data_IF_773633398309
#
_entry.id   IF_773633398309
#
_cell.length_a   1.000
_cell.length_b   1.000
_cell.length_c   1.000
_cell.angle_alpha   90.00
_cell.angle_beta   90.00
_cell.angle_gamma   90.00
#
_symmetry.space_group_name_H-M   'P 1'
#
loop_
_entity.id
_entity.type
_entity.pdbx_description
1 polymer ?
#
# COMPACT_ATOMS: atom_id res chain seq x y z
N UNK A 1 -7.88 -10.16 -2.13
CA UNK A 1 -7.79 -8.72 -2.33
C UNK A 1 -7.40 -8.61 -3.96
N UNK A 2 -8.48 -8.46 -4.98
CA UNK A 2 -8.15 -8.12 -6.44
C UNK A 2 -8.78 -6.61 -6.61
N UNK A 3 -7.83 -6.01 -7.68
CA UNK A 3 -8.22 -5.13 -7.99
C UNK A 3 -9.46 -4.90 -9.28
N UNK A 4 -10.09 -5.76 -9.35
CA UNK A 4 -11.17 -6.93 -10.16
C UNK A 4 -12.59 -5.70 -10.41
N UNK A 5 -12.44 -5.38 -9.06
CA UNK A 5 -13.44 -3.52 -8.88
C UNK A 5 -12.95 -2.95 -9.32
N UNK A 6 -13.45 -2.38 -10.67
CA UNK A 6 -13.56 -1.06 -11.01
C UNK A 6 -14.23 0.04 -10.29
N UNK A 7 -13.80 1.02 -9.81
CA UNK A 7 -14.80 1.81 -9.15
C UNK A 7 -16.01 2.11 -9.21
N UNK A 8 -17.00 1.53 -8.89
CA UNK A 8 -18.16 1.47 -9.64
C UNK A 8 -19.24 2.71 -9.03
N UNK A 9 -18.62 3.56 -7.98
CA UNK A 9 -18.98 4.58 -7.17
C UNK A 9 -18.40 5.98 -7.99
N UNK A 10 -18.88 6.44 -9.16
CA UNK A 10 -18.10 7.82 -9.67
C UNK A 10 -18.44 9.24 -8.83
N UNK A 11 -19.10 9.09 -7.96
CA UNK A 11 -19.39 9.97 -6.96
C UNK A 11 -17.75 10.82 -6.65
N UNK A 12 -17.12 9.16 -6.16
CA UNK A 12 -16.01 9.44 -5.85
C UNK A 12 -15.02 9.87 -6.22
N UNK A 13 -13.83 10.60 -5.81
CA UNK A 13 -12.66 11.66 -6.40
C UNK A 13 -11.74 10.68 -7.30
N UNK A 14 -11.59 9.19 -6.69
CA UNK A 14 -11.07 8.23 -7.49
C UNK A 14 -11.60 7.50 -8.57
N UNK A 15 -13.00 7.14 -8.51
CA UNK A 15 -14.07 7.30 -9.51
C UNK A 15 -14.40 7.90 -10.82
N UNK A 16 -14.34 9.37 -10.53
CA UNK A 16 -13.76 10.46 -11.42
C UNK A 16 -13.30 10.34 -12.13
N UNK A 17 -11.76 10.22 -11.21
CA UNK A 17 -10.51 9.94 -12.26
C UNK A 17 -10.57 8.73 -13.04
N UNK A 18 -10.82 8.01 -12.74
CA UNK A 18 -10.68 6.69 -13.16
C UNK A 18 -11.85 6.82 -14.53
N UNK A 19 -12.82 7.59 -14.67
CA UNK A 19 -13.63 7.73 -15.93
C UNK A 19 -13.03 9.09 -16.81
N UNK A 20 -12.57 10.22 -16.01
CA UNK A 20 -11.51 10.85 -17.02
C UNK A 20 -10.30 10.27 -17.35
N UNK A 21 -9.68 9.30 -17.02
CA UNK A 21 -8.51 8.51 -17.78
C UNK A 21 -9.08 8.06 -19.14
N UNK A 22 -10.30 7.37 -18.70
CA UNK A 22 -10.66 6.66 -19.38
C UNK A 22 -11.03 6.97 -20.33
N UNK A 23 -11.74 8.33 -20.49
CA UNK A 23 -12.00 9.44 -21.77
C UNK A 23 -11.06 9.85 -22.56
N UNK A 24 -10.10 10.28 -21.67
CA UNK A 24 -8.30 10.64 -22.48
C UNK A 24 -8.10 9.93 -22.84
N UNK A 25 -7.88 8.43 -22.86
CA UNK A 25 -7.81 7.40 -23.40
C UNK A 25 -8.19 6.75 -24.77
N UNK A 26 -9.78 6.90 -24.66
CA UNK A 26 -10.01 6.70 -26.09
C UNK A 26 -10.40 7.92 -26.98
N UNK A 27 -10.26 9.27 -26.21
CA UNK A 27 -9.62 10.64 -26.97
C UNK A 27 -8.21 10.37 -27.20
N UNK A 28 -7.23 9.40 -27.19
CA UNK A 28 -5.87 9.17 -27.84
C UNK A 28 -6.29 7.88 -29.18
N UNK A 29 -7.01 7.12 -28.47
CA UNK A 29 -7.33 6.10 -29.92
C UNK A 29 -7.69 6.65 -31.22
N UNK A 30 -8.92 7.37 -30.65
CA UNK A 30 -9.93 8.20 -32.34
C UNK A 30 -8.84 9.05 -32.45
N UNK A 31 -8.14 9.75 -32.14
CA UNK A 31 -6.65 10.60 -32.31
C UNK A 31 -5.77 9.94 -33.36
N UNK A 32 -5.32 8.46 -32.70
CA UNK A 32 -4.50 7.72 -34.03
C UNK A 32 -5.42 7.17 -35.22
N UNK A 33 -6.39 7.12 -34.74
CA UNK A 33 -7.27 6.71 -36.01
C UNK A 33 -7.58 7.71 -37.15
N UNK A 34 -7.87 9.07 -36.89
CA UNK A 34 -7.65 10.34 -36.87
C UNK A 34 -6.49 10.80 -37.99
N UNK A 35 -5.06 10.70 -37.53
CA UNK A 35 -3.93 10.91 -38.06
C UNK A 35 -3.77 9.40 -38.86
N UNK A 36 -4.21 7.94 -38.65
CA UNK A 36 -3.91 7.19 -39.47
C UNK A 36 -4.72 7.26 -40.93
N UNK A 37 -5.80 8.26 -40.78
CA UNK A 37 -6.78 8.27 -42.48
C UNK A 37 -6.73 9.64 -42.62
N UNK A 38 -5.62 10.29 -42.51
CA UNK A 38 -5.84 11.81 -42.97
C UNK A 38 -6.03 11.97 -44.31
N UNK A 39 -7.20 12.46 -44.33
CA UNK A 39 -7.66 12.89 -45.59
C UNK A 39 -7.46 14.40 -46.16
N UNK A 40 -6.20 15.13 -45.76
CA UNK A 40 -5.82 16.50 -45.71
C UNK A 40 -6.45 17.27 -46.03
N UNK A 41 -8.56 17.41 -46.20
CA UNK A 41 -9.28 18.21 -46.02
C UNK A 41 -9.23 19.38 -45.04
N UNK A 42 -10.03 20.57 -45.43
CA UNK A 42 -9.73 21.50 -44.33
C UNK A 42 -10.91 21.32 -43.00
N UNK A 43 -12.28 20.45 -43.54
CA UNK A 43 -12.50 19.69 -42.05
C UNK A 43 -11.60 18.82 -41.28
N UNK A 44 -10.65 17.60 -42.12
CA UNK A 44 -10.07 17.09 -41.03
C UNK A 44 -8.96 17.87 -40.23
N UNK A 45 -8.17 18.60 -40.95
CA UNK A 45 -7.43 19.61 -40.59
C UNK A 45 -7.71 20.93 -39.05
N UNK A 46 -9.55 20.87 -39.12
CA UNK A 46 -9.82 21.62 -38.07
C UNK A 46 -10.45 20.35 -37.25
N UNK A 47 -10.81 19.41 -37.34
CA UNK A 47 -11.21 17.96 -36.71
C UNK A 47 -9.95 17.51 -36.05
N UNK A 48 -9.02 17.68 -36.26
CA UNK A 48 -7.72 16.90 -35.53
C UNK A 48 -7.69 18.35 -34.96
N UNK A 49 -7.10 19.30 -35.43
CA UNK A 49 -6.78 20.65 -34.06
C UNK A 49 -7.60 20.28 -32.93
N UNK A 50 -9.12 20.38 -33.00
CA UNK A 50 -10.02 20.46 -31.65
C UNK A 50 -9.72 18.77 -31.03
N UNK A 51 -9.85 17.72 -31.72
CA UNK A 51 -9.08 17.01 -30.83
C UNK A 51 -7.89 17.24 -29.91
N UNK A 52 -6.71 17.62 -30.50
CA UNK A 52 -5.61 17.92 -29.86
C UNK A 52 -5.88 19.08 -28.84
N UNK A 53 -6.23 19.72 -28.96
CA UNK A 53 -6.98 20.87 -27.80
C UNK A 53 -8.05 20.31 -26.78
N UNK A 54 -8.86 19.29 -26.58
CA UNK A 54 -9.24 19.06 -26.23
C UNK A 54 -8.72 17.39 -25.11
N UNK A 55 -7.45 17.04 -25.78
CA UNK A 55 -6.28 16.15 -25.19
C UNK A 55 -5.67 16.96 -24.35
N UNK A 56 -5.43 18.22 -24.63
CA UNK A 56 -4.50 19.21 -23.87
C UNK A 56 -5.56 19.71 -22.65
N UNK A 57 -6.31 20.04 -22.97
CA UNK A 57 -7.36 20.37 -21.49
C UNK A 57 -7.23 19.15 -20.56
N UNK A 58 -8.06 18.14 -21.23
CA UNK A 58 -8.18 16.89 -20.30
C UNK A 58 -7.09 16.52 -19.59
N UNK A 59 -5.84 16.75 -19.84
CA UNK A 59 -4.40 16.31 -19.23
C UNK A 59 -4.53 17.42 -18.30
N UNK A 60 -4.50 18.49 -18.61
CA UNK A 60 -4.27 19.80 -17.69
C UNK A 60 -5.34 19.44 -16.32
N UNK A 61 -6.74 19.68 -16.71
CA UNK A 61 -7.60 19.34 -15.89
C UNK A 61 -7.20 18.47 -14.70
N UNK A 62 -6.48 17.03 -15.23
CA UNK A 62 -6.18 15.66 -14.02
C UNK A 62 -4.96 16.27 -13.66
N UNK A 63 -3.82 17.31 -13.97
CA UNK A 63 -3.00 17.55 -13.18
C UNK A 63 -3.11 18.46 -12.08
N UNK A 64 -4.29 18.88 -12.58
CA UNK A 64 -4.45 20.47 -11.68
C UNK A 64 -5.43 20.01 -10.94
N UNK A 65 -6.04 18.53 -10.27
CA UNK A 65 -6.46 18.08 -9.18
C UNK A 65 -6.35 18.27 -7.87
N UNK A 66 -6.88 18.58 -6.86
CA UNK A 66 -6.27 18.94 -5.47
C UNK A 66 -7.17 18.44 -4.73
N UNK A 67 -7.99 17.25 -5.37
CA UNK A 67 -8.87 16.21 -4.71
C UNK A 67 -8.17 15.13 -4.19
N UNK A 68 -6.93 14.72 -5.20
CA UNK A 68 -6.19 13.40 -4.92
C UNK A 68 -4.71 13.58 -3.95
N UNK A 69 -4.58 14.75 -3.23
CA UNK A 69 -3.48 15.23 -2.54
C UNK A 69 -3.33 13.86 -1.31
N UNK A 70 -4.36 13.48 -0.76
CA UNK A 70 -4.20 13.20 0.30
C UNK A 70 -4.09 11.09 0.28
N UNK A 71 -4.06 10.82 -1.21
CA UNK A 71 -3.47 9.56 -1.52
C UNK A 71 -2.27 8.90 -1.40
N UNK A 72 -1.86 8.73 -0.67
CA UNK A 72 -0.11 8.46 -0.56
C UNK A 72 -0.24 6.76 -1.14
N UNK A 73 0.72 6.91 -2.22
CA UNK A 73 1.36 5.57 -2.95
C UNK A 73 2.81 5.68 -2.79
N UNK A 74 2.96 4.10 -2.35
CA UNK A 74 4.46 3.17 -2.35
C UNK A 74 4.87 3.77 -3.24
N UNK A 75 6.44 4.23 -3.20
CA UNK A 75 7.49 4.49 -4.16
C UNK A 75 7.59 2.85 -4.94
N UNK A 76 7.36 1.75 -4.50
CA UNK A 76 8.05 0.36 -4.78
C UNK A 76 7.06 -0.54 -5.73
N UNK A 77 5.22 0.08 -5.36
CA UNK A 77 4.00 -0.11 -6.37
C UNK A 77 4.75 0.59 -7.73
N UNK A 78 5.25 1.79 -7.90
CA UNK A 78 5.51 2.59 -9.24
C UNK A 78 6.21 1.86 -9.88
N UNK A 79 7.54 1.17 -8.93
CA UNK A 79 8.30 0.14 -10.08
C UNK A 79 7.54 -0.95 -10.53
N UNK A 80 6.93 -1.44 -9.84
CA UNK A 80 5.90 -2.48 -10.60
C UNK A 80 5.20 -2.40 -11.49
N UNK A 81 4.51 -0.92 -11.48
CA UNK A 81 3.64 -0.23 -12.85
C UNK A 81 4.54 -0.16 -14.20
N UNK A 82 5.84 0.38 -13.66
CA UNK A 82 6.89 0.68 -14.80
C UNK A 82 7.27 -0.52 -15.80
N UNK A 83 7.68 -1.69 -14.74
CA UNK A 83 7.94 -2.83 -15.18
C UNK A 83 6.64 -3.75 -15.66
N UNK A 84 5.79 -3.37 -15.74
CA UNK A 84 4.44 -3.92 -16.42
C UNK A 84 3.67 -4.91 -15.99
N UNK A 85 4.75 -4.85 -14.40
CA UNK A 85 3.68 -6.00 -13.37
C UNK A 85 2.03 -5.93 -12.59
N UNK A 86 1.80 -6.65 -12.05
CA UNK A 86 0.24 -6.46 -11.87
C UNK A 86 0.39 -5.97 -10.38
N UNK A 87 0.14 -4.96 -9.97
CA UNK A 87 -0.12 -4.47 -8.33
C UNK A 87 -0.59 -5.04 -7.86
N UNK A 88 -1.08 -5.79 -7.44
CA UNK A 88 -1.63 -6.94 -6.80
C UNK A 88 -0.94 -8.04 -6.12
N UNK A 89 0.26 -7.65 -7.12
CA UNK A 89 1.17 -8.76 -6.98
C UNK A 89 2.21 -8.32 -5.63
N UNK A 90 2.58 -6.88 -5.79
CA UNK A 90 3.20 -6.07 -4.38
C UNK A 90 2.33 -6.21 -3.33
N UNK A 91 0.54 -6.31 -3.00
CA UNK A 91 0.36 -5.98 -2.36
C UNK A 91 0.02 -7.44 -1.87
N UNK A 92 0.31 -8.30 -2.63
CA UNK A 92 0.12 -10.11 -1.48
C UNK A 92 1.15 -10.18 -1.30
N UNK A 93 2.83 -9.54 -1.71
CA UNK A 93 4.35 -10.41 -1.34
C UNK A 93 4.36 -9.23 0.01
N UNK A 94 3.60 -8.07 -0.06
CA UNK A 94 3.93 -7.59 1.53
C UNK A 94 2.89 -8.30 2.94
N UNK A 95 2.22 -8.50 2.44
CA UNK A 95 1.07 -9.46 3.48
C UNK A 95 1.85 -10.53 3.90
N UNK A 96 2.51 -11.42 3.07
CA UNK A 96 3.23 -12.73 3.32
C UNK A 96 4.27 -11.88 3.60
N UNK A 97 4.93 -10.75 3.94
CA UNK A 97 5.92 -10.63 4.15
C UNK A 97 5.57 -9.87 5.98
N UNK A 98 4.33 -9.64 6.34
CA UNK A 98 4.46 -9.09 6.93
C UNK A 98 3.89 -10.00 8.09
N UNK A 99 3.22 -11.54 7.40
CA UNK A 99 2.75 -12.29 8.36
C UNK A 99 4.03 -13.30 8.77
N UNK A 100 5.16 -13.61 7.86
CA UNK A 100 6.00 -13.88 8.45
C UNK A 100 7.07 -13.25 9.00
N UNK A 101 6.83 -11.91 9.25
CA UNK A 101 7.93 -10.93 10.14
C UNK A 101 7.09 -10.92 11.72
N UNK A 102 5.76 -11.45 11.54
CA UNK A 102 4.97 -11.36 12.89
C UNK A 102 4.93 -12.72 13.43
N UNK A 103 5.00 -13.82 12.61
CA UNK A 103 5.07 -15.33 13.57
C UNK A 103 7.09 -15.21 13.86
N UNK A 104 7.79 -14.31 12.86
CA UNK A 104 9.25 -14.96 13.73
C UNK A 104 9.47 -13.87 15.08
N UNK A 105 8.65 -12.64 14.79
CA UNK A 105 8.60 -11.89 16.39
C UNK A 105 8.09 -12.68 17.12
N UNK A 106 7.14 -13.19 17.11
CA UNK A 106 6.38 -14.08 18.20
C UNK A 106 7.04 -15.02 18.70
N UNK A 107 7.55 -16.19 17.26
CA UNK A 107 8.44 -17.46 17.98
C UNK A 107 9.60 -16.68 18.71
N UNK A 108 10.73 -15.33 18.50
CA UNK A 108 11.28 -14.76 19.17
C UNK A 108 11.17 -14.68 20.44
N UNK A 109 9.74 -14.24 20.82
CA UNK A 109 9.34 -13.27 22.08
C UNK A 109 9.01 -14.61 22.49
N UNK A 110 8.21 -15.55 23.03
CA UNK A 110 8.27 -16.99 22.84
C UNK A 110 9.63 -17.79 23.33
N UNK A 111 10.70 -17.71 22.11
CA UNK A 111 11.81 -18.15 22.84
C UNK A 111 12.67 -17.05 24.29
N UNK A 112 12.31 -16.15 24.10
CA UNK A 112 13.15 -15.13 24.85
C UNK A 112 12.10 -15.41 26.40
N UNK A 113 10.43 -15.61 26.48
CA UNK A 113 10.53 -16.37 27.50
C UNK A 113 10.70 -17.37 28.26
N UNK A 114 10.63 -18.52 27.32
CA UNK A 114 11.27 -20.15 27.94
C UNK A 114 12.10 -19.78 28.42
N UNK A 115 13.87 -18.95 27.50
CA UNK A 115 14.95 -18.76 27.92
C UNK A 115 15.33 -17.78 29.38
N UNK A 116 14.05 -17.01 29.39
CA UNK A 116 13.55 -16.44 31.16
C UNK A 116 13.67 -17.50 31.83
N UNK A 117 12.34 -18.16 31.43
CA UNK A 117 11.92 -19.16 32.96
C UNK A 117 12.70 -20.05 33.14
N UNK A 118 13.66 -20.76 32.36
CA UNK A 118 14.70 -21.76 32.91
C UNK A 118 15.77 -21.56 33.00
N UNK A 119 16.20 -20.12 32.70
CA UNK A 119 17.45 -19.29 33.55
C UNK A 119 16.94 -18.73 34.75
N UNK A 120 15.76 -18.40 34.99
CA UNK A 120 15.51 -18.08 36.72
C UNK A 120 14.99 -19.66 37.59
N UNK A 121 14.95 -20.70 37.05
CA UNK A 121 15.00 -21.97 37.87
C UNK A 121 15.74 -21.99 37.79
N UNK A 122 16.79 -22.58 36.97
CA UNK A 122 18.58 -22.84 37.03
C UNK A 122 19.48 -22.07 38.28
N UNK A 123 18.72 -20.71 38.35
CA UNK A 123 19.35 -19.96 39.21
C UNK A 123 18.92 -20.27 40.94
N UNK A 124 17.62 -20.33 40.49
CA UNK A 124 17.11 -20.56 41.72
C UNK A 124 17.44 -22.27 42.79
N UNK A 125 17.77 -22.94 41.82
CA UNK A 125 18.54 -24.30 42.01
C UNK A 125 19.44 -24.47 42.88
N UNK A 126 20.77 -23.25 42.32
CA UNK A 126 21.73 -23.06 42.51
C UNK A 126 22.17 -22.63 43.58
N UNK A 127 21.85 -20.84 43.90
CA UNK A 127 21.31 -20.20 44.67
C UNK A 127 19.78 -19.48 44.93
N UNK A 128 19.39 -20.28 46.10
CA UNK A 128 18.41 -20.19 47.18
C UNK A 128 17.95 -18.70 47.43
N UNK A 129 19.04 -18.33 47.69
CA UNK A 129 18.88 -16.80 48.39
C UNK A 129 18.36 -15.85 47.64
N UNK A 130 18.66 -16.28 46.50
CA UNK A 130 18.23 -15.06 45.19
C UNK A 130 16.93 -15.31 44.48
N UNK A 131 16.36 -16.60 45.22
CA UNK A 131 14.88 -16.63 44.68
C UNK A 131 14.05 -15.64 44.18
N UNK A 132 14.05 -14.51 45.50
CA UNK A 132 12.97 -13.53 45.21
C UNK A 132 13.21 -12.21 44.55
N UNK A 133 14.59 -12.24 44.28
CA UNK A 133 14.98 -10.98 43.51
C UNK A 133 15.03 -11.75 41.94
N UNK A 134 14.62 -13.04 42.02
CA UNK A 134 14.69 -13.37 40.60
C UNK A 134 13.33 -12.96 40.02
N UNK A 135 12.22 -13.50 41.20
CA UNK A 135 10.87 -13.65 40.83
C UNK A 135 10.64 -12.11 40.77
N UNK A 136 10.96 -10.95 40.87
CA UNK A 136 10.61 -9.49 41.05
C UNK A 136 11.16 -8.98 39.95
N UNK A 137 12.45 -9.43 39.27
CA UNK A 137 12.80 -9.22 37.95
C UNK A 137 12.23 -9.77 36.65
N UNK A 138 11.26 -11.14 37.46
CA UNK A 138 10.45 -11.62 36.28
C UNK A 138 9.02 -11.07 35.90
N UNK A 139 8.72 -10.50 37.17
CA UNK A 139 7.29 -9.79 37.01
C UNK A 139 7.34 -8.74 36.87
N UNK A 140 8.47 -7.93 37.04
CA UNK A 140 8.78 -6.51 36.41
C UNK A 140 8.91 -6.86 34.35
N UNK A 141 9.78 -7.81 34.32
CA UNK A 141 9.65 -8.13 32.77
C UNK A 141 8.26 -8.92 31.65
N UNK A 142 7.68 -9.36 32.49
CA UNK A 142 6.55 -9.86 31.66
C UNK A 142 5.88 -9.10 31.34
N UNK A 143 5.30 -9.04 29.87
CA UNK A 143 4.37 -8.29 28.68
C UNK A 143 2.95 -8.14 29.91
N UNK A 144 2.54 -9.02 30.72
CA UNK A 144 1.33 -8.83 31.20
C UNK A 144 1.58 -7.42 32.44
N UNK A 145 2.44 -6.82 33.19
CA UNK A 145 2.41 -6.15 33.77
C UNK A 145 2.25 -4.52 32.85
N UNK A 146 2.78 -4.61 31.81
CA UNK A 146 2.96 -3.21 31.16
C UNK A 146 2.01 -2.97 30.45
N UNK A 147 0.85 -4.10 30.36
CA UNK A 147 -0.78 -3.68 29.98
C UNK A 147 -1.70 -3.06 30.65
N UNK A 148 -1.51 -3.42 32.15
CA UNK A 148 -2.52 -2.44 33.27
C UNK A 148 -1.64 -1.39 33.99
N UNK A 149 -0.41 -1.32 33.69
CA UNK A 149 -0.40 0.14 34.06
C UNK A 149 -0.11 1.06 32.90
N UNK A 150 -0.26 0.88 31.91
CA UNK A 150 -0.91 1.79 30.42
C UNK A 150 -2.58 1.69 30.69
N UNK A 151 -3.31 1.09 31.34
CA UNK A 151 -4.46 0.97 31.34
C UNK A 151 -5.29 2.27 32.43
N UNK A 152 -4.42 2.33 33.34
CA UNK A 152 -4.71 3.53 34.35
C UNK A 152 -3.81 4.72 34.14
#
# INVERSE_FOLDING_TARGET
MATEKAYEDTTTPLGSLQEEISSIIETFVHLGVQVHDFQGTQEAKLGLANHINKTISKLHDVSSRDDLRDIMIPTDLLNYIQDGRNPDIYTREFVEVVRKINQYLNGKSLAFENFRDTLAASIKQEFPELAPEVDSIKAKTSVSASLEDAAR
#
